data_IF_850876239961
#
_entry.id   IF_850876239961
#
_cell.length_a   1.000
_cell.length_b   1.000
_cell.length_c   1.000
_cell.angle_alpha   90.00
_cell.angle_beta   90.00
_cell.angle_gamma   90.00
#
_symmetry.space_group_name_H-M   'P 1'
#
loop_
_entity.id
_entity.type
_entity.pdbx_description
1 polymer ?
#
# COMPACT_ATOMS: atom_id res chain seq x y z
N UNK A 1 46.61 -8.08 23.27
CA UNK A 1 47.67 -8.82 21.97
C UNK A 1 46.43 -9.60 21.38
N UNK A 2 45.47 -9.10 20.15
CA UNK A 2 44.35 -10.07 19.66
C UNK A 2 44.46 -11.02 18.44
N UNK A 3 44.92 -11.82 18.23
CA UNK A 3 45.29 -13.20 16.98
C UNK A 3 44.09 -12.28 15.85
N UNK A 4 44.54 -11.94 15.01
CA UNK A 4 44.32 -11.66 13.63
C UNK A 4 44.10 -12.59 12.75
N UNK A 5 42.70 -13.08 12.88
CA UNK A 5 42.12 -13.94 11.81
C UNK A 5 42.39 -13.86 10.23
N UNK A 6 42.34 -15.42 9.78
CA UNK A 6 42.96 -14.77 8.16
C UNK A 6 41.39 -14.76 7.81
N UNK A 7 41.03 -13.68 6.91
CA UNK A 7 39.88 -13.48 6.01
C UNK A 7 40.13 -14.66 4.77
N UNK A 8 39.05 -15.48 4.88
CA UNK A 8 39.56 -16.20 3.96
C UNK A 8 38.67 -15.75 2.34
N UNK A 9 38.77 -16.07 1.16
CA UNK A 9 38.35 -15.29 0.07
C UNK A 9 36.76 -16.61 -0.55
N UNK A 10 36.54 -17.34 0.28
CA UNK A 10 35.76 -18.12 -0.16
C UNK A 10 34.13 -18.00 0.51
N UNK A 11 33.99 -17.16 1.46
CA UNK A 11 32.53 -16.66 2.09
C UNK A 11 31.83 -15.78 1.50
N UNK A 12 32.42 -14.83 1.13
CA UNK A 12 31.77 -13.75 -0.11
C UNK A 12 30.91 -14.82 -1.17
N UNK A 13 31.48 -15.72 -1.91
CA UNK A 13 31.15 -16.31 -3.22
C UNK A 13 29.50 -17.46 -2.39
N UNK A 14 29.66 -17.41 -1.18
CA UNK A 14 29.05 -18.48 -0.58
C UNK A 14 26.84 -17.21 -0.05
N UNK A 15 27.66 -16.47 0.24
CA UNK A 15 27.04 -15.36 0.48
C UNK A 15 26.06 -15.05 -0.75
N UNK A 16 26.69 -14.91 -1.37
CA UNK A 16 26.30 -14.06 -2.66
C UNK A 16 25.16 -15.71 -3.72
N UNK A 17 25.22 -16.28 -3.69
CA UNK A 17 25.05 -17.32 -4.30
C UNK A 17 23.19 -17.85 -3.26
N UNK A 18 23.45 -17.56 -1.92
CA UNK A 18 22.11 -17.54 -1.21
C UNK A 18 21.45 -16.33 -1.31
N UNK A 19 22.25 -15.32 -1.51
CA UNK A 19 21.03 -14.22 -1.86
C UNK A 19 19.95 -14.47 -3.15
N UNK A 20 20.99 -14.84 -4.28
CA UNK A 20 20.06 -14.94 -5.34
C UNK A 20 19.40 -16.59 -5.49
N UNK A 21 19.37 -17.44 -4.56
CA UNK A 21 18.27 -18.80 -4.13
C UNK A 21 17.16 -17.95 -3.21
N UNK A 22 17.29 -17.10 -2.26
CA UNK A 22 16.33 -16.49 -2.07
C UNK A 22 15.64 -15.64 -2.59
N UNK A 23 16.10 -15.08 -3.31
CA UNK A 23 15.26 -14.07 -4.37
C UNK A 23 14.17 -14.62 -5.33
N UNK A 24 14.79 -16.07 -5.78
CA UNK A 24 13.81 -16.73 -6.67
C UNK A 24 13.16 -17.62 -6.35
N UNK A 25 13.49 -17.47 -4.61
CA UNK A 25 12.06 -18.51 -4.01
C UNK A 25 10.94 -17.53 -2.96
N UNK A 26 11.59 -16.24 -3.60
CA UNK A 26 10.56 -15.05 -3.05
C UNK A 26 9.75 -14.73 -4.15
N UNK A 27 10.04 -14.87 -5.43
CA UNK A 27 9.81 -14.35 -6.59
C UNK A 27 8.02 -15.15 -6.86
N UNK A 28 7.02 -13.65 -6.36
CA UNK A 28 5.64 -14.72 -6.61
C UNK A 28 5.27 -15.54 -8.15
N UNK A 29 5.10 -16.48 -7.99
CA UNK A 29 4.61 -17.57 -9.32
C UNK A 29 3.41 -16.58 -10.19
N UNK A 30 2.61 -15.44 -9.35
CA UNK A 30 1.43 -15.07 -10.23
C UNK A 30 1.62 -13.50 -10.76
N UNK A 31 2.87 -13.06 -10.40
CA UNK A 31 3.70 -11.54 -10.73
C UNK A 31 4.53 -12.12 -12.44
N UNK A 32 4.69 -13.36 -12.81
CA UNK A 32 5.06 -13.40 -13.65
C UNK A 32 5.10 -12.53 -15.42
N UNK A 33 3.13 -12.49 -15.22
CA UNK A 33 2.31 -11.87 -16.00
C UNK A 33 2.29 -10.59 -16.25
N UNK A 34 2.85 -9.80 -14.86
CA UNK A 34 2.25 -7.88 -14.89
C UNK A 34 3.64 -7.47 -14.97
N UNK A 35 3.55 -6.70 -16.14
CA UNK A 35 4.87 -5.65 -16.66
C UNK A 35 5.00 -4.47 -15.11
N UNK A 36 6.20 -4.27 -15.45
CA UNK A 36 6.68 -3.58 -14.36
C UNK A 36 6.25 -2.19 -14.77
N UNK A 37 5.48 -1.35 -13.36
CA UNK A 37 4.93 -0.72 -13.79
C UNK A 37 5.60 1.12 -14.50
N UNK A 38 5.83 1.36 -15.34
CA UNK A 38 6.44 2.45 -15.81
C UNK A 38 6.13 3.68 -15.03
N UNK A 39 5.58 3.69 -13.81
CA UNK A 39 5.62 5.12 -12.83
C UNK A 39 6.72 5.46 -12.23
N UNK A 40 7.32 6.56 -12.06
CA UNK A 40 8.88 7.06 -11.28
C UNK A 40 8.47 6.76 -10.08
N UNK A 41 9.72 6.26 -9.12
CA UNK A 41 9.21 5.92 -7.36
C UNK A 41 9.16 7.05 -6.86
N UNK A 42 9.30 8.23 -7.11
CA UNK A 42 8.88 9.56 -6.47
C UNK A 42 7.42 9.63 -6.68
N UNK A 43 6.52 9.26 -7.51
CA UNK A 43 5.09 9.86 -7.90
C UNK A 43 4.58 8.90 -7.13
N UNK A 44 5.32 7.22 -6.70
CA UNK A 44 4.70 6.67 -6.23
C UNK A 44 4.50 6.77 -4.66
N UNK A 45 6.05 7.38 -4.22
CA UNK A 45 5.67 7.58 -2.78
C UNK A 45 5.16 8.96 -2.48
N UNK A 46 4.57 10.17 -3.60
CA UNK A 46 3.78 11.31 -3.50
C UNK A 46 2.33 10.36 -2.94
N UNK A 47 1.91 9.92 -3.91
CA UNK A 47 0.20 8.76 -4.07
C UNK A 47 0.63 8.53 -2.31
N UNK A 48 1.39 8.19 -1.71
CA UNK A 48 1.38 7.29 -0.71
C UNK A 48 1.18 8.84 0.61
N UNK A 49 2.33 9.66 0.47
CA UNK A 49 2.70 10.66 1.34
C UNK A 49 0.73 11.66 1.43
N UNK A 50 0.34 11.73 0.34
CA UNK A 50 -1.10 12.04 -0.54
C UNK A 50 -2.44 11.52 -0.12
N UNK A 51 -2.52 10.04 0.78
CA UNK A 51 -3.36 9.54 0.80
C UNK A 51 -2.86 9.50 2.92
N UNK A 52 -1.87 9.52 3.05
CA UNK A 52 -1.18 9.75 4.58
C UNK A 52 -1.67 11.18 5.38
N UNK A 53 -1.80 12.65 3.96
CA UNK A 53 -2.04 13.23 4.38
C UNK A 53 -3.45 13.58 4.38
N UNK A 54 -4.76 12.72 3.70
CA UNK A 54 -5.94 12.33 3.67
C UNK A 54 -5.92 11.64 4.87
N UNK A 55 -5.70 11.05 5.55
CA UNK A 55 -5.84 10.42 6.86
C UNK A 55 -5.44 11.84 8.46
N UNK A 56 -4.77 12.32 8.02
CA UNK A 56 -4.71 13.32 9.04
C UNK A 56 -5.93 14.50 9.01
N UNK A 57 -6.21 14.95 7.43
CA UNK A 57 -6.96 15.52 7.58
C UNK A 57 -8.81 15.24 8.13
N UNK A 58 -8.76 13.51 7.77
CA UNK A 58 -10.14 12.91 8.64
C UNK A 58 -9.92 13.03 9.87
N UNK A 59 -9.22 13.01 10.82
CA UNK A 59 -8.83 12.35 12.27
C UNK A 59 -8.62 14.07 12.47
N UNK A 60 -8.45 15.54 11.97
CA UNK A 60 -8.50 16.51 12.20
C UNK A 60 -10.64 16.61 12.04
N UNK A 61 -10.74 16.45 11.17
CA UNK A 61 -12.42 16.63 11.02
C UNK A 61 -13.02 15.67 12.43
N UNK A 62 -12.93 14.73 12.67
CA UNK A 62 -13.58 13.68 13.84
C UNK A 62 -13.51 14.19 15.02
N UNK A 63 -11.96 14.86 15.33
CA UNK A 63 -11.64 15.54 15.99
C UNK A 63 -12.60 16.95 16.59
N UNK A 64 -12.92 17.65 16.01
CA UNK A 64 -13.21 19.07 15.66
C UNK A 64 -15.17 18.93 15.88
N UNK A 65 -15.22 17.34 16.26
CA UNK A 65 -16.84 17.30 15.86
C UNK A 65 -17.29 17.18 14.55
N UNK A 66 -17.02 17.65 13.41
CA UNK A 66 -17.34 17.19 12.05
C UNK A 66 -17.55 16.01 11.45
N UNK A 67 -17.89 14.50 12.66
CA UNK A 67 -17.48 13.69 12.07
C UNK A 67 -18.21 13.12 10.69
N UNK A 68 -19.45 14.09 10.13
CA UNK A 68 -19.91 13.39 8.95
C UNK A 68 -19.20 13.61 7.92
N UNK A 69 -18.29 15.16 7.77
CA UNK A 69 -17.39 15.23 6.82
C UNK A 69 -16.09 14.72 7.20
N UNK A 70 -15.69 13.90 8.68
CA UNK A 70 -14.82 13.29 8.87
C UNK A 70 -15.11 11.67 7.80
N UNK A 71 -16.24 10.97 7.97
CA UNK A 71 -16.52 9.81 7.20
C UNK A 71 -16.45 10.41 5.81
N UNK A 72 -17.10 11.03 5.24
CA UNK A 72 -17.10 11.31 4.21
C UNK A 72 -15.84 11.46 3.36
N UNK A 73 -14.82 12.17 3.94
CA UNK A 73 -13.59 11.90 3.59
C UNK A 73 -12.60 10.43 3.42
N UNK A 74 -13.09 10.35 4.65
CA UNK A 74 -12.52 8.95 4.61
C UNK A 74 -12.99 7.96 3.88
N UNK A 75 -13.99 8.08 3.64
CA UNK A 75 -14.49 7.15 2.45
C UNK A 75 -14.20 7.30 1.07
N UNK A 76 -13.85 9.10 0.40
CA UNK A 76 -12.83 9.09 -0.76
C UNK A 76 -11.36 9.05 -0.47
N UNK A 77 -10.56 8.89 0.55
CA UNK A 77 -9.65 8.08 0.99
C UNK A 77 -9.64 6.86 0.61
N UNK A 78 -10.73 6.17 0.70
CA UNK A 78 -10.66 4.73 0.44
C UNK A 78 -10.60 4.49 -0.61
N UNK A 79 -11.34 5.75 -1.68
CA UNK A 79 -11.64 5.41 -3.06
C UNK A 79 -10.37 5.80 -3.96
N UNK A 80 -9.70 6.73 -3.10
CA UNK A 80 -8.19 7.68 -3.72
C UNK A 80 -7.32 6.26 -3.58
N UNK A 81 -7.31 5.70 -2.20
CA UNK A 81 -6.36 4.32 -2.19
C UNK A 81 -6.38 2.93 -2.95
N UNK A 82 -8.01 2.87 -3.84
CA UNK A 82 -8.26 2.00 -4.54
C UNK A 82 -8.08 2.15 -5.58
N UNK A 83 -7.97 3.71 -6.37
CA UNK A 83 -7.13 3.98 -7.57
C UNK A 83 -6.08 3.59 -7.65
N UNK A 84 -4.65 4.02 -6.18
CA UNK A 84 -3.53 4.43 -6.26
C UNK A 84 -3.05 3.02 -6.31
N UNK A 85 -3.72 2.09 -5.58
CA UNK A 85 -3.10 0.36 -5.77
C UNK A 85 -3.50 -0.06 -7.33
N UNK A 86 -3.87 0.77 -8.11
CA UNK A 86 -4.17 -0.04 -9.74
C UNK A 86 -2.85 1.35 -10.22
N UNK A 87 -2.41 2.32 -9.84
CA UNK A 87 -0.85 2.58 -10.57
C UNK A 87 0.21 2.31 -9.81
N UNK A 88 0.44 1.51 -8.40
CA UNK A 88 1.35 1.05 -7.69
C UNK A 88 1.49 -0.35 -7.85
N UNK A 89 2.91 -0.73 -8.36
CA UNK A 89 3.38 -2.15 -8.64
C UNK A 89 3.70 -2.83 -7.53
N UNK A 90 2.30 -4.30 -8.17
CA UNK A 90 2.50 -5.48 -6.80
C UNK A 90 4.03 -5.93 -6.39
N UNK A 91 5.20 -5.50 -6.80
CA UNK A 91 6.47 -5.88 -6.89
C UNK A 91 7.13 -5.52 -5.54
N UNK A 92 6.29 -4.67 -4.60
CA UNK A 92 6.81 -4.11 -3.28
C UNK A 92 6.22 -4.79 -2.39
N UNK A 93 4.09 -5.76 -2.68
CA UNK A 93 3.78 -6.30 -1.47
C UNK A 93 3.48 -7.89 -1.45
N UNK A 94 4.89 -8.63 -2.22
CA UNK A 94 4.99 -9.62 -1.59
C UNK A 94 4.78 -10.46 -0.55
N UNK A 95 4.11 -10.34 0.25
CA UNK A 95 3.48 -10.93 1.76
C UNK A 95 2.44 -11.02 1.51
N UNK A 96 1.46 -10.60 0.82
CA UNK A 96 -0.20 -10.63 0.62
C UNK A 96 -0.87 -11.39 0.07
N UNK A 97 -0.05 -11.80 -0.60
CA UNK A 97 -0.66 -13.30 -1.48
C UNK A 97 -1.54 -14.12 -1.54
N UNK A 98 -2.36 -14.02 -0.81
CA UNK A 98 -3.29 -14.43 -0.33
C UNK A 98 -4.94 -13.90 -0.97
N UNK A 99 -4.71 -12.56 -0.71
CA UNK A 99 -5.59 -11.27 -0.71
C UNK A 99 -5.20 -10.90 -2.14
N UNK A 100 -5.83 -10.98 -3.39
CA UNK A 100 -5.65 -10.28 -4.66
C UNK A 100 -5.74 -9.14 -4.31
N UNK A 101 -4.45 -8.18 -5.71
CA UNK A 101 -4.66 -6.57 -5.80
C UNK A 101 -6.05 -6.46 -6.05
N UNK A 102 -6.71 -7.14 -6.92
CA UNK A 102 -8.08 -6.85 -7.48
C UNK A 102 -9.13 -6.85 -6.26
N UNK A 103 -9.23 -7.64 -5.31
CA UNK A 103 -10.22 -8.13 -4.60
C UNK A 103 -9.94 -6.75 -3.26
N UNK A 104 -8.55 -6.39 -2.78
CA UNK A 104 -8.27 -5.30 -2.35
C UNK A 104 -8.94 -4.30 -2.36
N UNK A 105 -8.62 -3.72 -3.73
CA UNK A 105 -8.88 -2.20 -4.17
C UNK A 105 -10.33 -2.54 -4.71
N UNK A 106 -10.91 -3.59 -5.17
CA UNK A 106 -12.82 -3.56 -5.12
C UNK A 106 -13.30 -2.88 -3.36
N UNK A 107 -12.82 -3.89 -3.04
CA UNK A 107 -13.03 -4.03 -1.31
C UNK A 107 -12.87 -2.99 -0.77
N UNK A 108 -11.81 -1.90 -0.86
CA UNK A 108 -11.28 -0.47 -0.64
C UNK A 108 -13.04 0.38 -1.63
N UNK A 109 -12.64 0.15 -2.72
CA UNK A 109 -13.76 1.44 -3.26
C UNK A 109 -14.89 0.85 -2.92
N UNK A 110 -15.34 -0.53 -2.55
CA UNK A 110 -17.03 -0.63 -2.10
C UNK A 110 -17.46 -0.02 -0.53
N UNK A 111 -16.39 -0.33 0.16
CA UNK A 111 -15.99 0.07 1.50
C UNK A 111 -16.08 2.38 1.60
N UNK A 112 -15.36 2.65 0.77
CA UNK A 112 -15.35 4.16 0.51
C UNK A 112 -16.51 4.89 -0.03
N UNK A 113 -17.53 4.14 -0.79
CA UNK A 113 -18.22 4.57 -1.51
C UNK A 113 -19.92 4.16 -0.75
N UNK A 114 -19.89 3.05 -0.05
CA UNK A 114 -20.87 2.79 1.04
C UNK A 114 -20.57 3.70 2.24
N UNK A 115 -19.20 4.14 2.83
CA UNK A 115 -18.74 5.41 4.28
C UNK A 115 -19.44 6.62 3.46
N UNK A 116 -19.73 7.05 1.78
CA UNK A 116 -20.00 7.73 1.28
C UNK A 116 -21.35 7.96 1.15
N UNK A 117 -22.11 6.96 1.04
CA UNK A 117 -23.10 6.81 0.95
C UNK A 117 -24.36 6.98 2.18
N UNK A 118 -23.39 6.85 3.44
CA UNK A 118 -23.99 6.90 4.83
C UNK A 118 -24.12 8.52 5.07
N UNK A 119 -22.72 8.58 4.60
CA UNK A 119 -22.44 10.26 5.18
C UNK A 119 -23.45 10.98 4.66
N UNK A 120 -23.84 10.91 3.08
CA UNK A 120 -24.78 11.63 2.79
C UNK A 120 -26.31 11.34 2.96
N UNK A 121 -26.56 9.99 3.60
CA UNK A 121 -28.20 9.78 3.90
C UNK A 121 -28.31 10.63 5.37
N UNK A 122 -27.07 10.62 6.27
CA UNK A 122 -27.89 11.47 7.08
C UNK A 122 -27.35 12.93 7.35
N UNK A 123 -26.97 13.55 5.99
CA UNK A 123 -27.37 14.65 5.43
C UNK A 123 -28.79 15.03 5.62
N UNK A 124 -29.73 14.33 4.83
CA UNK A 124 -30.98 14.49 4.96
C UNK A 124 -31.88 14.57 5.82
N UNK A 125 -31.55 14.36 6.86
CA UNK A 125 -32.72 14.40 8.32
C UNK A 125 -32.93 15.78 9.07
N UNK A 126 -31.76 16.78 8.48
CA UNK A 126 -31.46 18.02 8.94
C UNK A 126 -32.44 19.41 8.13
N UNK A 127 -32.92 19.36 7.27
CA UNK A 127 -34.18 20.35 6.64
C UNK A 127 -35.42 20.18 6.98
#
# INVERSE_FOLDING_TARGET
MSPNSPHTPHQHSAHARIGGVREHLLANPHDRVVPPSPLRASLQRGLIYGFAGLLIVVFGLIVMNHWRRGVFILGLALVYLAVIRWLVDSRILGVLAVRSRKFDSIFSATLGLAMMWIALGVESLGS
#
